data_IF_839403370568
#
_entry.id   IF_839403370568
#
_cell.length_a   1.000
_cell.length_b   1.000
_cell.length_c   1.000
_cell.angle_alpha   90.00
_cell.angle_beta   90.00
_cell.angle_gamma   90.00
#
_symmetry.space_group_name_H-M   'P 1'
#
loop_
_entity.id
_entity.type
_entity.pdbx_description
1 polymer ?
#
# COMPACT_ATOMS: atom_id res chain seq x y z
N UNK A 1 -0.42 8.98 -16.33
CA UNK A 1 -1.31 7.77 -16.73
C UNK A 1 -0.54 6.59 -16.94
N UNK A 2 -1.66 5.46 -16.48
CA UNK A 2 -0.59 4.46 -16.76
C UNK A 2 -1.23 3.86 -18.27
N UNK A 3 -0.43 2.95 -18.90
CA UNK A 3 -0.90 1.95 -19.70
C UNK A 3 -1.46 1.05 -19.46
N UNK A 4 -2.06 0.44 -20.51
CA UNK A 4 -3.15 -0.44 -20.95
C UNK A 4 -2.69 -2.08 -20.31
N UNK A 5 -1.01 -2.01 -20.16
CA UNK A 5 -0.45 -3.26 -20.00
C UNK A 5 0.28 -3.08 -18.87
N UNK A 6 0.09 -1.69 -18.22
CA UNK A 6 0.91 -1.80 -16.58
C UNK A 6 0.70 -2.95 -15.88
N UNK A 7 1.13 -3.02 -14.90
CA UNK A 7 1.45 -4.13 -14.46
C UNK A 7 1.89 -3.77 -12.43
N UNK A 8 0.61 -3.73 -11.39
CA UNK A 8 0.96 -3.47 -10.38
C UNK A 8 1.56 -4.24 -9.40
N UNK A 9 2.78 -5.06 -9.05
CA UNK A 9 2.76 -5.88 -7.97
C UNK A 9 3.10 -5.50 -6.51
N UNK A 10 1.87 -5.77 -5.24
CA UNK A 10 2.35 -5.52 -4.21
C UNK A 10 2.96 -6.67 -3.07
N UNK A 11 4.38 -6.16 -2.64
CA UNK A 11 4.30 -6.95 -1.27
C UNK A 11 4.60 -6.47 0.15
N UNK A 12 3.78 -7.09 0.83
CA UNK A 12 3.64 -6.70 2.32
C UNK A 12 4.12 -7.53 3.20
N UNK A 13 4.84 -6.77 4.13
CA UNK A 13 5.02 -7.23 5.05
C UNK A 13 5.15 -6.74 6.17
N UNK A 14 5.05 -7.24 7.33
CA UNK A 14 4.69 -6.65 9.07
C UNK A 14 6.35 -6.87 9.31
N UNK A 15 6.35 -5.78 10.14
CA UNK A 15 7.53 -5.06 10.65
C UNK A 15 7.18 -4.53 12.06
N UNK A 16 8.11 -5.12 13.25
CA UNK A 16 8.08 -4.40 14.90
C UNK A 16 9.08 -2.80 14.48
N UNK A 17 8.39 -1.84 15.24
CA UNK A 17 9.65 -0.80 15.43
C UNK A 17 10.35 -0.75 16.50
N UNK A 18 10.87 0.39 17.24
CA UNK A 18 11.21 0.47 18.48
C UNK A 18 10.26 0.57 19.34
N UNK A 19 10.28 -0.24 20.80
CA UNK A 19 8.91 0.37 21.69
C UNK A 19 7.25 -0.49 21.51
N UNK A 20 7.92 -1.46 20.82
CA UNK A 20 6.56 -2.86 20.48
C UNK A 20 5.23 -1.99 19.25
N UNK A 21 6.00 -1.01 18.56
CA UNK A 21 5.63 -0.10 17.19
C UNK A 21 5.13 -1.67 16.30
N UNK A 22 3.97 -1.43 15.83
CA UNK A 22 3.92 -2.33 14.56
C UNK A 22 3.81 -1.60 12.86
N UNK A 23 4.25 -1.93 11.92
CA UNK A 23 4.41 -1.30 10.84
C UNK A 23 4.05 -2.59 10.16
N UNK A 24 2.65 -1.94 9.01
CA UNK A 24 2.33 -2.68 7.35
C UNK A 24 3.50 -1.81 6.97
N UNK A 25 4.95 -2.58 6.01
CA UNK A 25 5.38 -1.98 4.67
C UNK A 25 4.26 -2.56 3.23
N UNK A 26 3.99 -1.92 2.71
CA UNK A 26 3.76 -2.24 1.18
C UNK A 26 4.42 -1.42 0.24
N UNK A 27 5.60 -2.50 -0.19
CA UNK A 27 6.45 -2.05 -1.34
C UNK A 27 5.58 -2.47 -2.97
N UNK A 28 5.49 -1.34 -3.66
CA UNK A 28 4.70 -1.49 -4.95
C UNK A 28 5.87 -1.39 -5.93
N UNK A 29 5.99 -2.47 -7.13
CA UNK A 29 6.66 -2.15 -8.34
C UNK A 29 5.21 -2.12 -9.24
N UNK A 30 5.65 -0.97 -9.72
CA UNK A 30 4.66 -0.28 -11.06
C UNK A 30 6.18 -0.92 -12.31
N UNK A 31 5.45 -2.27 -12.73
CA UNK A 31 6.20 -2.22 -14.10
C UNK A 31 5.25 -1.57 -15.89
N UNK A 32 5.27 -0.41 -16.59
CA UNK A 32 4.47 -0.10 -17.41
C UNK A 32 5.35 0.85 -18.86
N UNK A 33 5.65 -0.50 -19.89
CA UNK A 33 6.47 -0.15 -20.79
C UNK A 33 6.32 0.73 -21.32
N UNK A 34 4.84 1.30 -21.34
CA UNK A 34 4.55 2.87 -22.24
C UNK A 34 4.74 3.80 -21.97
N UNK A 35 4.86 4.09 -20.19
CA UNK A 35 4.73 5.08 -20.08
C UNK A 35 6.36 5.34 -19.02
N UNK A 36 7.14 4.10 -18.79
CA UNK A 36 8.14 4.04 -17.99
C UNK A 36 9.02 3.53 -18.29
N UNK A 37 10.31 3.59 -18.46
CA UNK A 37 11.88 3.03 -19.31
C UNK A 37 12.30 2.09 -18.09
N UNK A 38 11.89 1.84 -17.09
CA UNK A 38 12.41 1.11 -15.70
C UNK A 38 10.50 1.16 -14.65
N UNK A 39 11.03 0.40 -14.05
CA UNK A 39 10.02 0.02 -13.10
C UNK A 39 9.79 0.84 -11.93
N UNK A 40 9.09 1.78 -11.93
CA UNK A 40 8.81 2.00 -10.34
C UNK A 40 8.12 1.69 -9.45
N UNK A 41 9.88 1.51 -7.93
CA UNK A 41 9.64 1.46 -6.45
C UNK A 41 9.37 2.01 -5.97
N UNK A 42 8.13 2.14 -4.99
CA UNK A 42 7.90 2.75 -3.49
C UNK A 42 7.27 1.60 -2.66
N UNK A 43 8.15 2.00 -1.31
CA UNK A 43 7.78 1.40 -0.08
C UNK A 43 6.87 2.61 0.56
N UNK A 44 5.76 1.85 1.22
CA UNK A 44 5.03 2.48 2.08
C UNK A 44 4.57 2.07 3.28
N UNK A 45 5.10 2.93 4.58
CA UNK A 45 4.42 2.51 5.60
C UNK A 45 3.41 2.65 6.76
N UNK A 46 2.74 1.76 7.10
CA UNK A 46 1.73 2.36 8.22
C UNK A 46 1.89 2.08 9.07
N UNK A 47 1.87 2.82 10.12
CA UNK A 47 2.23 2.34 11.35
C UNK A 47 0.86 1.83 12.35
N UNK A 48 0.47 0.86 13.02
CA UNK A 48 -0.67 0.26 13.71
C UNK A 48 -1.29 1.50 14.19
N UNK A 49 -2.54 1.50 14.46
CA UNK A 49 -3.41 2.92 15.38
C UNK A 49 -3.43 1.93 17.30
N UNK A 50 -3.49 2.62 18.04
CA UNK A 50 -3.82 1.40 19.40
C UNK A 50 -5.57 1.19 19.84
N UNK A 51 -6.29 2.19 18.55
CA UNK A 51 -7.87 2.24 18.71
C UNK A 51 -8.06 1.85 17.49
N UNK A 52 -9.38 1.95 17.14
CA UNK A 52 -10.46 2.66 15.90
C UNK A 52 -10.62 4.22 15.99
N UNK A 53 -9.99 5.03 16.98
CA UNK A 53 -9.93 6.01 16.57
C UNK A 53 -9.81 6.92 15.47
N UNK A 54 -10.97 7.62 14.71
CA UNK A 54 -10.66 8.03 13.67
C UNK A 54 -11.14 6.81 12.64
N UNK A 55 -11.78 5.93 12.52
CA UNK A 55 -12.19 4.96 11.61
C UNK A 55 -13.98 5.05 12.19
N UNK A 56 -14.22 6.13 10.96
CA UNK A 56 -15.96 6.04 11.12
C UNK A 56 -15.99 5.59 9.40
N UNK A 57 -16.03 4.48 8.92
CA UNK A 57 -16.78 3.63 7.69
C UNK A 57 -18.08 3.83 7.49
N UNK A 58 -19.07 4.56 6.66
CA UNK A 58 -19.65 4.38 6.15
C UNK A 58 -20.50 2.80 5.28
N UNK A 59 -21.31 2.41 6.57
CA UNK A 59 -22.07 0.87 6.21
C UNK A 59 -22.16 0.75 4.92
N UNK A 60 -22.08 -0.40 4.60
CA UNK A 60 -22.03 -1.03 2.80
C UNK A 60 -23.76 -0.79 2.74
N UNK A 61 -24.70 0.22 1.96
CA UNK A 61 -25.87 -0.52 1.15
C UNK A 61 -25.83 -0.93 0.32
N UNK A 62 -25.81 -2.45 0.18
CA UNK A 62 -25.93 -3.19 -1.01
C UNK A 62 -27.65 -3.00 -0.66
N UNK A 63 -27.89 -2.43 -2.63
CA UNK A 63 -29.33 -2.54 -2.77
C UNK A 63 -29.37 -3.71 -3.98
#
# INVERSE_FOLDING_TARGET
PYGGDAVLTEHYARVSGQQDDEYLLVTRILEDPQYLNAPYVRTVQFRKQDDASGWNPTPCSAR
#
